data_IF_612432680230
#
_entry.id   IF_612432680230
#
_cell.length_a   1.000
_cell.length_b   1.000
_cell.length_c   1.000
_cell.angle_alpha   90.00
_cell.angle_beta   90.00
_cell.angle_gamma   90.00
#
_symmetry.space_group_name_H-M   'P 1'
#
loop_
_entity.id
_entity.type
_entity.pdbx_description
1 polymer ?
#
# COMPACT_ATOMS: atom_id res chain seq x y z
N UNK A 1 38.93 -56.21 -24.87
CA UNK A 1 39.78 -55.94 -25.58
C UNK A 1 40.34 -54.56 -25.73
N UNK A 2 41.06 -54.13 -25.56
CA UNK A 2 42.72 -54.21 -25.73
C UNK A 2 42.74 -52.60 -26.25
N UNK A 3 43.42 -51.98 -24.52
CA UNK A 3 44.73 -51.40 -24.58
C UNK A 3 45.29 -50.38 -25.29
N UNK A 4 45.87 -49.52 -24.78
CA UNK A 4 47.12 -49.13 -24.83
C UNK A 4 47.71 -48.13 -26.15
N UNK A 5 48.17 -47.36 -26.15
CA UNK A 5 49.66 -47.33 -25.25
C UNK A 5 50.18 -45.81 -25.87
N UNK A 6 50.67 -45.07 -24.49
CA UNK A 6 52.43 -44.77 -24.85
C UNK A 6 52.63 -43.35 -25.44
N UNK A 7 53.63 -42.16 -25.44
CA UNK A 7 54.44 -42.14 -24.89
C UNK A 7 55.58 -41.15 -25.33
N UNK A 8 55.91 -40.18 -24.41
CA UNK A 8 57.68 -39.79 -24.34
C UNK A 8 57.80 -38.21 -25.58
N UNK A 9 58.14 -37.46 -24.62
CA UNK A 9 59.57 -36.86 -24.28
C UNK A 9 60.27 -36.29 -25.77
N UNK A 10 60.75 -34.86 -25.07
CA UNK A 10 62.26 -34.72 -24.24
C UNK A 10 62.39 -33.15 -24.31
N UNK A 11 62.64 -32.20 -23.28
CA UNK A 11 63.45 -31.60 -23.13
C UNK A 11 64.31 -30.94 -24.35
N UNK A 12 64.13 -29.18 -24.42
CA UNK A 12 65.42 -28.41 -24.50
C UNK A 12 65.38 -26.83 -23.80
N UNK A 13 66.61 -27.16 -22.92
CA UNK A 13 66.39 -26.03 -22.05
C UNK A 13 66.61 -24.57 -22.94
N UNK A 14 66.66 -23.72 -22.55
CA UNK A 14 67.34 -21.95 -22.88
C UNK A 14 66.75 -21.21 -22.42
N UNK A 15 67.88 -20.84 -20.90
CA UNK A 15 67.58 -19.40 -20.39
C UNK A 15 67.44 -18.61 -20.54
N UNK A 16 67.02 -17.53 -20.13
CA UNK A 16 66.93 -15.85 -19.95
C UNK A 16 66.07 -15.11 -19.45
N UNK A 17 66.01 -13.96 -18.54
CA UNK A 17 65.63 -12.72 -18.38
C UNK A 17 64.56 -12.80 -17.68
N UNK A 18 64.90 -12.25 -16.65
CA UNK A 18 63.94 -11.60 -15.56
C UNK A 18 63.27 -10.12 -16.14
N UNK A 19 62.09 -10.23 -15.90
CA UNK A 19 61.05 -9.55 -15.64
C UNK A 19 59.96 -9.53 -14.87
N UNK A 20 59.65 -9.30 -13.42
CA UNK A 20 58.73 -9.27 -12.63
C UNK A 20 57.41 -8.55 -13.60
N UNK A 21 56.51 -9.46 -13.64
CA UNK A 21 54.94 -9.29 -14.31
C UNK A 21 54.07 -9.26 -12.85
N UNK A 22 53.51 -8.12 -12.07
CA UNK A 22 53.00 -7.92 -11.52
C UNK A 22 51.24 -9.44 -11.84
N UNK A 23 51.25 -10.34 -10.59
CA UNK A 23 50.11 -11.41 -10.67
C UNK A 23 48.91 -9.85 -10.42
N UNK A 24 47.75 -10.59 -11.13
CA UNK A 24 46.16 -9.81 -11.20
C UNK A 24 45.74 -10.47 -9.75
N UNK A 25 45.51 -9.53 -8.83
CA UNK A 25 44.50 -10.33 -7.68
C UNK A 25 43.47 -10.42 -7.93
N UNK A 26 43.20 -11.31 -8.00
CA UNK A 26 41.57 -12.01 -7.94
C UNK A 26 40.32 -11.32 -7.77
N UNK A 27 39.28 -11.17 -7.87
CA UNK A 27 38.16 -10.31 -7.60
C UNK A 27 37.84 -10.52 -5.93
N UNK A 28 38.01 -9.13 -5.63
CA UNK A 28 37.96 -8.85 -3.92
C UNK A 28 36.17 -9.11 -3.68
N UNK A 29 36.29 -10.19 -2.57
CA UNK A 29 34.79 -10.35 -1.99
C UNK A 29 34.34 -9.41 -1.79
N UNK A 30 32.63 -9.11 -2.50
CA UNK A 30 31.98 -8.36 -2.20
C UNK A 30 31.50 -8.77 -0.98
N UNK A 31 31.94 -7.48 0.27
CA UNK A 31 31.12 -7.61 1.52
C UNK A 31 30.47 -7.24 0.84
N UNK A 32 29.14 -7.95 2.02
CA UNK A 32 27.37 -8.01 1.83
C UNK A 32 26.99 -6.44 2.08
N UNK A 33 26.50 -5.93 1.33
CA UNK A 33 25.76 -4.11 1.61
C UNK A 33 24.96 -4.74 2.53
N UNK A 34 24.68 -4.13 3.31
CA UNK A 34 23.79 -3.88 4.30
C UNK A 34 22.77 -3.79 4.18
N UNK A 35 21.59 -4.65 3.65
CA UNK A 35 20.03 -4.66 3.30
C UNK A 35 19.70 -3.22 4.19
N UNK A 36 19.65 -1.90 3.54
CA UNK A 36 18.85 -0.74 3.91
C UNK A 36 17.76 -1.15 4.88
N UNK A 37 17.86 -0.11 5.58
CA UNK A 37 16.43 -0.36 6.75
C UNK A 37 15.29 -0.49 5.84
N UNK A 38 14.45 -1.31 6.15
CA UNK A 38 13.02 -1.27 5.53
C UNK A 38 12.29 -0.22 5.61
N UNK A 39 12.56 0.56 6.82
CA UNK A 39 12.08 2.07 6.83
C UNK A 39 12.51 3.36 5.74
N UNK A 40 13.71 2.67 5.09
CA UNK A 40 14.09 3.83 3.94
C UNK A 40 13.72 3.69 3.27
N UNK A 41 13.41 2.15 2.32
CA UNK A 41 12.62 1.88 1.24
C UNK A 41 10.87 2.60 1.37
N UNK A 42 10.29 2.43 2.13
CA UNK A 42 9.33 2.73 2.58
C UNK A 42 9.43 4.62 2.42
N UNK A 43 9.82 4.99 2.96
CA UNK A 43 10.21 6.41 3.36
C UNK A 43 10.82 6.91 1.64
N UNK A 44 11.01 6.23 1.00
CA UNK A 44 11.45 6.54 -0.36
C UNK A 44 10.47 6.74 -1.49
N UNK A 45 9.56 5.48 -1.37
CA UNK A 45 8.20 5.21 -1.91
C UNK A 45 7.17 6.20 -2.00
N UNK A 46 7.20 6.52 -0.09
CA UNK A 46 6.32 7.94 0.18
C UNK A 46 6.98 9.25 -0.26
N UNK A 47 8.36 9.61 0.14
CA UNK A 47 9.08 10.57 -0.03
C UNK A 47 8.72 11.27 -1.54
N UNK A 48 9.20 10.56 -2.26
CA UNK A 48 8.62 11.08 -3.79
C UNK A 48 7.33 11.24 -4.09
N UNK A 49 6.30 11.54 -3.15
CA UNK A 49 4.88 11.94 -3.32
C UNK A 49 4.96 12.95 -1.98
N UNK A 50 6.07 13.41 -1.52
CA UNK A 50 5.94 14.84 -0.40
C UNK A 50 6.09 16.05 -0.91
N UNK A 51 7.07 16.20 -1.95
CA UNK A 51 7.57 17.51 -2.37
C UNK A 51 7.09 18.20 -3.13
N UNK A 52 6.52 17.89 -4.17
CA UNK A 52 5.92 19.01 -5.34
C UNK A 52 4.45 19.27 -5.08
N UNK A 53 4.05 18.96 -4.07
CA UNK A 53 2.15 19.35 -3.87
C UNK A 53 2.31 20.02 -2.62
N UNK A 54 3.27 20.30 -2.02
CA UNK A 54 3.00 21.41 -0.80
C UNK A 54 2.59 22.97 -0.92
N UNK A 55 3.37 23.73 -2.46
CA UNK A 55 3.05 24.91 -3.14
C UNK A 55 1.98 26.02 -3.06
N UNK A 56 0.43 24.62 -3.08
CA UNK A 56 -0.14 25.66 -3.30
C UNK A 56 -1.54 25.24 -2.25
N UNK A 57 -1.89 26.33 -1.37
CA UNK A 57 -3.15 26.42 -0.32
C UNK A 57 -2.83 26.00 0.52
N UNK A 58 -2.65 26.55 1.78
CA UNK A 58 -2.63 26.67 3.38
C UNK A 58 -4.26 27.34 3.52
N UNK A 59 -5.17 26.54 2.64
CA UNK A 59 -6.63 26.45 3.04
C UNK A 59 -7.09 25.93 4.35
N UNK A 60 -7.36 27.09 5.15
CA UNK A 60 -7.96 26.16 6.57
C UNK A 60 -9.09 24.98 6.38
N UNK A 61 -9.26 24.08 7.24
CA UNK A 61 -10.73 23.78 6.86
C UNK A 61 -11.76 24.65 7.36
N UNK A 62 -11.76 25.45 7.73
CA UNK A 62 -12.79 26.11 8.14
C UNK A 62 -13.12 27.29 7.16
N UNK A 63 -11.95 27.33 6.23
CA UNK A 63 -12.73 28.43 4.84
C UNK A 63 -12.86 27.60 3.95
N UNK A 64 -13.10 26.16 3.33
CA UNK A 64 -13.45 25.66 2.68
C UNK A 64 -15.23 26.04 2.32
N UNK A 65 -15.15 25.95 0.81
CA UNK A 65 -17.01 26.44 0.18
C UNK A 65 -16.73 25.20 -0.08
N UNK A 66 -17.68 24.37 0.92
CA UNK A 66 -18.62 22.76 0.13
C UNK A 66 -19.53 23.21 -0.39
N UNK A 67 -19.06 22.47 -1.42
CA UNK A 67 -20.04 21.80 -3.13
C UNK A 67 -21.24 20.70 -2.01
N UNK A 68 -22.51 20.80 -2.71
CA UNK A 68 -22.89 19.80 -2.27
C UNK A 68 -23.51 18.75 -3.33
N UNK A 69 -22.89 17.15 -3.24
CA UNK A 69 -23.60 16.29 -4.24
C UNK A 69 -24.62 15.72 -3.65
N UNK A 70 -25.80 15.75 -4.26
CA UNK A 70 -26.87 14.81 -4.29
C UNK A 70 -26.62 13.15 -4.69
N UNK A 71 -26.89 12.51 -3.68
CA UNK A 71 -26.83 10.83 -3.78
C UNK A 71 -28.08 10.69 -4.85
N UNK A 72 -27.80 9.41 -5.64
CA UNK A 72 -29.14 8.66 -5.69
C UNK A 72 -30.41 8.16 -4.91
N UNK A 73 -30.26 8.24 -3.90
CA UNK A 73 -31.04 8.21 -3.02
C UNK A 73 -32.01 9.83 -2.25
N UNK A 74 -31.27 10.62 -3.02
CA UNK A 74 -31.58 12.04 -2.40
C UNK A 74 -30.49 12.64 -1.11
N UNK A 75 -29.90 11.88 -0.81
CA UNK A 75 -28.80 11.88 0.29
C UNK A 75 -28.40 13.23 -0.22
N UNK A 76 -27.78 14.22 0.43
CA UNK A 76 -26.81 15.45 0.41
C UNK A 76 -25.48 14.87 1.21
N UNK A 77 -24.37 15.16 0.10
CA UNK A 77 -23.23 14.68 0.61
C UNK A 77 -22.32 16.06 0.39
N UNK A 78 -21.30 16.57 1.88
CA UNK A 78 -20.84 17.91 1.51
C UNK A 78 -19.06 17.16 0.81
N UNK A 79 -18.66 18.38 0.14
CA UNK A 79 -17.49 18.20 -0.60
C UNK A 79 -16.32 19.20 -0.47
N UNK A 80 -14.70 19.09 0.18
CA UNK A 80 -14.50 17.98 0.28
C UNK A 80 -15.38 17.13 1.56
N UNK A 81 -15.62 15.67 2.15
CA UNK A 81 -15.63 15.02 3.11
C UNK A 81 -14.26 15.65 4.37
N UNK A 82 -15.23 15.96 5.31
CA UNK A 82 -14.22 15.92 6.52
C UNK A 82 -14.75 14.99 7.53
N UNK A 83 -12.92 14.61 7.89
CA UNK A 83 -13.47 13.41 8.87
C UNK A 83 -12.60 14.35 9.93
N UNK A 84 -13.32 14.54 11.14
CA UNK A 84 -12.67 15.09 12.14
C UNK A 84 -12.09 14.30 13.30
N UNK A 85 -12.63 12.92 13.47
CA UNK A 85 -12.21 11.83 14.29
C UNK A 85 -12.25 10.48 13.84
N UNK A 86 -11.07 10.00 13.93
CA UNK A 86 -10.93 9.14 12.90
C UNK A 86 -9.68 8.12 13.68
N UNK A 87 -9.83 6.90 13.97
CA UNK A 87 -8.60 6.39 14.30
C UNK A 87 -8.37 5.46 12.81
N UNK A 88 -6.85 5.23 12.63
CA UNK A 88 -6.37 4.75 11.33
C UNK A 88 -5.03 3.93 12.34
N UNK A 89 -4.89 2.67 10.72
CA UNK A 89 -4.23 2.13 10.91
C UNK A 89 -3.62 1.74 9.73
N UNK A 90 -2.83 1.68 8.93
CA UNK A 90 -2.00 1.67 7.42
C UNK A 90 -1.02 0.88 7.68
N UNK A 91 -1.40 -0.41 6.89
CA UNK A 91 -0.27 -2.06 7.11
C UNK A 91 -0.03 -2.33 5.59
N UNK A 92 1.50 -1.68 5.54
CA UNK A 92 2.12 -2.17 4.16
C UNK A 92 2.77 -3.47 4.12
N UNK A 93 1.91 -3.61 3.05
CA UNK A 93 2.94 -5.28 3.02
C UNK A 93 3.83 -5.19 1.29
N UNK A 94 4.39 -6.49 0.88
CA UNK A 94 5.00 -6.76 -0.49
C UNK A 94 4.76 -7.93 -0.68
N UNK A 95 4.31 -7.47 -2.05
CA UNK A 95 4.32 -9.07 -2.51
C UNK A 95 4.74 -9.14 -4.07
N UNK A 96 4.92 -9.84 -4.62
CA UNK A 96 5.36 -9.79 -6.31
C UNK A 96 4.87 -9.29 -7.05
N UNK A 97 5.30 -8.81 -7.93
CA UNK A 97 4.67 -7.59 -8.57
C UNK A 97 3.52 -8.22 -9.87
N UNK A 98 4.29 -9.79 -10.37
CA UNK A 98 2.54 -10.69 -11.04
C UNK A 98 1.49 -10.57 -10.50
N UNK A 99 1.93 -10.78 -9.25
CA UNK A 99 0.45 -10.73 -8.18
C UNK A 99 -0.23 -9.50 -7.96
N UNK A 100 0.51 -8.53 -7.61
CA UNK A 100 -0.10 -7.23 -8.08
C UNK A 100 -0.78 -6.55 -9.25
N UNK A 101 -0.38 -7.28 -10.28
CA UNK A 101 -0.80 -6.97 -11.36
C UNK A 101 -1.78 -7.61 -12.20
N UNK A 102 -2.14 -8.88 -11.04
CA UNK A 102 -3.45 -9.46 -11.43
C UNK A 102 -4.68 -8.71 -10.91
N UNK A 103 -4.77 -8.30 -9.87
CA UNK A 103 -5.66 -7.03 -9.28
C UNK A 103 -5.51 -5.92 -10.00
N UNK A 104 -4.92 -5.75 -10.70
CA UNK A 104 -4.80 -3.97 -11.72
C UNK A 104 -5.53 -5.23 -13.45
N UNK A 105 -6.25 -6.09 -13.51
CA UNK A 105 -6.53 -6.05 -14.85
C UNK A 105 -7.71 -5.68 -15.31
N UNK A 106 -8.21 -5.39 -16.68
CA UNK A 106 -9.56 -4.54 -16.40
C UNK A 106 -8.87 -3.14 -16.47
N UNK A 107 -8.10 -2.53 -16.01
CA UNK A 107 -7.73 -1.51 -15.92
C UNK A 107 -6.66 -1.29 -16.89
N UNK A 108 -6.31 0.46 -17.01
CA UNK A 108 -5.18 0.80 -17.71
C UNK A 108 -4.17 0.95 -16.71
N UNK A 109 -4.13 0.40 -15.25
CA UNK A 109 -3.16 0.60 -14.51
C UNK A 109 -2.03 -0.32 -14.71
N UNK A 110 -0.88 0.37 -14.23
CA UNK A 110 0.30 -0.89 -13.90
C UNK A 110 0.82 -0.85 -12.49
N UNK A 111 1.25 -1.95 -11.82
CA UNK A 111 1.87 -2.07 -10.80
C UNK A 111 3.11 -1.02 -10.50
N UNK A 112 3.54 -0.07 -9.59
CA UNK A 112 4.76 -0.10 -9.63
C UNK A 112 5.80 -1.21 -9.04
N UNK A 113 7.22 -1.20 -9.49
CA UNK A 113 8.19 -2.37 -9.17
C UNK A 113 9.03 -2.21 -8.32
N UNK A 114 9.39 -2.17 -7.21
CA UNK A 114 9.97 -1.96 -6.07
C UNK A 114 11.50 -2.42 -6.71
N UNK A 115 12.99 -2.22 -6.19
CA UNK A 115 14.03 -2.61 -7.13
C UNK A 115 13.95 -4.54 -6.82
N UNK A 116 13.33 -5.08 -6.28
CA UNK A 116 13.53 -6.13 -5.66
C UNK A 116 12.62 -7.28 -6.68
N UNK A 117 12.06 -6.50 -7.70
CA UNK A 117 10.48 -7.01 -8.03
C UNK A 117 9.06 -7.35 -7.57
N UNK A 118 8.89 -6.79 -6.07
CA UNK A 118 7.68 -6.55 -5.55
C UNK A 118 7.14 -5.67 -5.77
N UNK A 119 6.14 -5.71 -5.26
CA UNK A 119 5.33 -4.58 -5.57
C UNK A 119 4.52 -3.94 -4.25
N UNK A 120 3.99 -3.13 -3.87
CA UNK A 120 3.39 -2.17 -2.78
C UNK A 120 1.70 -2.60 -2.79
N UNK A 121 1.18 -3.49 -1.32
CA UNK A 121 -0.32 -3.38 -1.24
C UNK A 121 -0.21 -3.29 0.08
N UNK A 122 -1.49 -2.28 0.46
CA UNK A 122 -1.78 -1.54 1.34
C UNK A 122 -3.14 -2.02 1.91
N UNK A 123 -3.08 -2.56 3.50
CA UNK A 123 -4.44 -2.24 4.45
C UNK A 123 -4.50 -0.71 4.83
N UNK A 124 -5.92 -0.51 4.61
CA UNK A 124 -6.58 0.39 5.62
C UNK A 124 -7.34 -0.11 6.46
N UNK A 125 -7.07 -0.37 8.01
CA UNK A 125 -8.16 -0.31 8.95
C UNK A 125 -8.85 0.88 9.46
N UNK A 126 -10.02 1.22 9.69
CA UNK A 126 -10.16 2.95 9.44
C UNK A 126 -11.64 2.69 10.57
N UNK A 127 -11.46 3.54 11.90
CA UNK A 127 -12.74 3.53 12.25
C UNK A 127 -12.96 5.01 12.18
N UNK A 128 -14.37 5.74 11.66
CA UNK A 128 -14.38 6.75 11.35
C UNK A 128 -15.67 7.33 12.71
N UNK A 129 -15.12 7.68 13.81
CA UNK A 129 -15.97 8.28 14.13
C UNK A 129 -17.07 9.95 14.52
N UNK A 130 -16.37 10.51 14.01
CA UNK A 130 -17.11 11.89 13.52
C UNK A 130 -16.35 12.13 12.19
N UNK A 131 -17.27 12.48 11.12
CA UNK A 131 -17.67 12.77 9.51
C UNK A 131 -18.80 13.54 9.41
N UNK A 132 -18.47 13.84 8.56
CA UNK A 132 -19.49 14.85 7.62
C UNK A 132 -20.84 13.69 7.21
N UNK A 133 -20.70 12.57 7.21
CA UNK A 133 -21.68 11.46 6.40
C UNK A 133 -21.56 10.22 8.03
N UNK A 134 -21.52 11.06 8.99
CA UNK A 134 -21.88 9.97 9.97
C UNK A 134 -20.74 8.91 10.54
N UNK A 135 -20.48 8.32 11.76
CA UNK A 135 -19.78 7.01 12.12
C UNK A 135 -19.72 5.88 10.83
N UNK A 136 -18.65 5.33 10.99
CA UNK A 136 -18.58 4.19 10.05
C UNK A 136 -17.32 3.18 10.08
N UNK A 137 -17.26 2.35 10.20
CA UNK A 137 -15.93 1.45 9.94
C UNK A 137 -15.70 1.29 8.30
N UNK A 138 -14.48 1.02 8.05
CA UNK A 138 -13.76 0.70 6.55
C UNK A 138 -12.44 -0.13 6.64
N UNK A 139 -12.63 -1.20 5.72
CA UNK A 139 -11.24 -1.36 5.38
C UNK A 139 -10.97 -1.91 3.97
N UNK A 140 -9.68 -1.14 3.53
CA UNK A 140 -9.41 -0.96 2.23
C UNK A 140 -8.16 -1.92 1.89
N UNK A 141 -8.39 -2.94 1.00
CA UNK A 141 -7.36 -3.31 0.42
C UNK A 141 -6.79 -2.36 -1.41
N UNK A 142 -5.87 -1.90 -1.16
CA UNK A 142 -5.09 -1.17 -2.40
C UNK A 142 -3.45 -1.56 -2.74
N UNK A 143 -3.26 -1.70 -4.26
CA UNK A 143 -2.23 -1.94 -4.43
C UNK A 143 -1.53 0.06 -5.43
N UNK A 144 -0.35 -0.05 -5.08
CA UNK A 144 0.46 0.77 -5.76
C UNK A 144 0.69 1.00 -6.94
N UNK A 145 -0.29 2.03 -7.89
CA UNK A 145 -0.19 1.87 -8.86
C UNK A 145 0.03 3.14 -9.34
N UNK A 146 0.31 2.92 -11.09
CA UNK A 146 1.09 4.27 -12.20
C UNK A 146 0.03 3.97 -13.23
N UNK A 147 -0.75 5.55 -13.53
CA UNK A 147 -1.62 5.69 -14.93
C UNK A 147 -0.93 6.26 -15.54
N UNK A 148 -1.08 5.88 -17.34
CA UNK A 148 -0.44 6.33 -18.20
C UNK A 148 -0.64 7.75 -17.91
N UNK A 149 0.25 8.53 -18.53
CA UNK A 149 0.25 10.46 -18.33
C UNK A 149 0.52 10.84 -17.38
N UNK A 150 0.27 10.04 -15.80
CA UNK A 150 0.44 10.34 -14.66
C UNK A 150 1.70 10.26 -14.63
N UNK A 151 2.40 11.14 -13.69
CA UNK A 151 4.06 10.94 -13.50
C UNK A 151 4.07 10.75 -11.85
N UNK A 152 2.92 10.98 -11.01
CA UNK A 152 2.47 10.43 -9.91
C UNK A 152 1.78 9.39 -9.15
N UNK A 153 2.43 7.94 -9.09
CA UNK A 153 1.57 6.98 -8.71
C UNK A 153 0.56 7.01 -7.45
N UNK A 154 -0.34 6.66 -7.37
CA UNK A 154 -1.38 6.30 -6.62
C UNK A 154 -1.88 4.65 -6.19
N UNK A 155 -2.17 4.61 -5.32
CA UNK A 155 -3.10 3.55 -4.33
C UNK A 155 -4.41 3.10 -5.34
N UNK A 156 -4.01 2.53 -6.22
CA UNK A 156 -5.55 1.62 -7.11
C UNK A 156 -6.06 0.96 -5.83
N UNK A 157 -7.81 1.09 -5.92
CA UNK A 157 -8.67 0.62 -4.95
C UNK A 157 -9.29 -0.29 -5.39
N UNK A 158 -8.37 -1.34 -4.94
CA UNK A 158 -8.84 -2.75 -5.26
C UNK A 158 -10.77 -3.21 -4.67
N UNK A 159 -10.82 -2.83 -2.98
CA UNK A 159 -11.77 -3.52 -2.73
C UNK A 159 -11.77 -2.35 -1.56
N UNK A 160 -12.72 -1.86 -0.81
CA UNK A 160 -13.45 -0.94 0.13
C UNK A 160 -14.68 -0.61 1.12
N UNK A 161 -14.65 -2.04 1.64
CA UNK A 161 -16.01 -2.40 2.26
C UNK A 161 -16.22 -1.49 3.61
N UNK A 162 -17.36 -0.93 3.82
CA UNK A 162 -17.70 -0.11 4.58
C UNK A 162 -19.14 -0.75 5.60
N UNK A 163 -19.28 0.12 6.83
CA UNK A 163 -20.58 -0.48 7.76
C UNK A 163 -21.49 -0.12 7.10
N UNK A 164 -21.59 1.24 6.69
CA UNK A 164 -23.07 1.91 5.87
C UNK A 164 -23.30 2.12 4.77
N UNK A 165 -24.84 2.08 4.72
CA UNK A 165 -25.08 1.86 3.28
C UNK A 165 -24.88 3.74 2.75
N UNK A 166 -25.10 4.38 3.86
CA UNK A 166 -24.65 6.04 3.10
C UNK A 166 -22.80 6.20 2.63
N UNK A 167 -22.12 5.46 3.49
CA UNK A 167 -20.53 5.48 3.45
C UNK A 167 -20.46 4.64 1.94
N UNK A 168 -21.04 3.64 1.56
CA UNK A 168 -20.98 2.59 0.25
C UNK A 168 -21.36 3.21 -1.04
N UNK A 169 -22.42 4.25 -0.88
CA UNK A 169 -23.17 5.16 -1.80
C UNK A 169 -22.49 5.74 -2.23
N UNK A 170 -22.01 7.00 -1.29
CA UNK A 170 -21.61 8.10 -1.79
C UNK A 170 -19.59 7.59 -2.19
N UNK A 171 -19.06 6.32 -1.57
CA UNK A 171 -17.54 6.08 -2.45
C UNK A 171 -18.15 5.56 -4.23
N UNK A 172 -19.32 4.87 -3.88
CA UNK A 172 -19.85 4.78 -5.34
C UNK A 172 -19.95 5.00 -6.68
N UNK A 173 -21.06 6.47 -5.96
CA UNK A 173 -21.11 7.50 -7.08
C UNK A 173 -20.06 8.37 -7.64
N UNK A 174 -19.48 8.79 -6.25
CA UNK A 174 -18.45 10.40 -6.58
C UNK A 174 -17.47 9.79 -6.86
N UNK A 175 -17.05 8.70 -6.40
CA UNK A 175 -15.23 8.17 -6.64
C UNK A 175 -15.09 7.28 -7.29
N UNK A 176 -16.14 6.12 -7.50
CA UNK A 176 -16.22 4.81 -8.04
C UNK A 176 -15.41 4.03 -7.62
N UNK A 177 -15.33 4.08 -5.87
CA UNK A 177 -14.58 3.23 -5.08
C UNK A 177 -15.34 1.86 -5.06
N UNK A 178 -14.85 0.57 -5.26
CA UNK A 178 -15.56 -0.96 -5.09
C UNK A 178 -16.00 -0.82 -3.73
N UNK A 179 -16.63 -0.08 -2.86
CA UNK A 179 -17.26 0.07 -1.68
C UNK A 179 -18.52 -1.25 -2.22
N UNK A 180 -19.01 -1.85 -0.56
CA UNK A 180 -19.98 -2.78 -0.78
C UNK A 180 -20.17 -2.54 1.23
N UNK A 181 -21.30 -2.96 1.82
CA UNK A 181 -21.56 -3.01 2.80
C UNK A 181 -21.29 -4.33 3.98
N UNK A 182 -20.23 -4.26 4.91
CA UNK A 182 -19.84 -5.28 5.43
C UNK A 182 -19.79 -5.16 7.08
N UNK A 183 -19.87 -6.38 7.68
CA UNK A 183 -19.69 -6.54 8.92
C UNK A 183 -17.51 -5.98 9.75
N UNK A 184 -17.35 -4.96 9.88
CA UNK A 184 -16.35 -4.76 10.41
C UNK A 184 -16.00 -4.09 11.81
N UNK A 185 -15.32 -4.96 12.50
CA UNK A 185 -14.80 -4.19 13.78
C UNK A 185 -13.52 -3.64 14.17
N UNK A 186 -13.66 -2.72 14.49
CA UNK A 186 -12.07 -2.23 15.09
C UNK A 186 -11.47 -1.99 16.38
N UNK A 187 -10.62 -2.09 17.07
CA UNK A 187 -10.48 -2.54 17.87
C UNK A 187 -9.09 -1.78 18.58
N UNK A 188 -8.67 -0.81 19.18
CA UNK A 188 -7.59 -0.18 19.98
C UNK A 188 -7.68 -0.62 21.27
N UNK A 189 -6.66 -1.37 21.87
CA UNK A 189 -6.33 -0.92 23.58
C UNK A 189 -4.79 -1.09 24.13
N UNK A 190 -4.68 -0.09 24.29
CA UNK A 190 -2.87 0.55 24.24
C UNK A 190 -2.33 0.48 22.67
N UNK A 191 -1.50 -0.51 23.33
CA UNK A 191 -0.80 -0.63 21.86
C UNK A 191 -1.35 -1.79 20.83
N UNK A 192 -2.28 -2.65 21.00
CA UNK A 192 -2.74 -3.77 20.42
C UNK A 192 -3.83 -2.92 19.51
N UNK A 193 -3.72 -3.61 18.65
CA UNK A 193 -4.67 -3.65 17.44
C UNK A 193 -5.10 -4.36 16.42
N UNK A 194 -6.13 -4.86 16.53
CA UNK A 194 -7.04 -5.64 15.70
C UNK A 194 -8.20 -5.26 14.87
N UNK A 195 -8.24 -5.63 13.47
CA UNK A 195 -9.73 -5.25 12.97
C UNK A 195 -9.80 -6.87 12.33
N UNK A 196 -11.52 -7.20 12.24
CA UNK A 196 -11.88 -8.48 11.58
C UNK A 196 -12.85 -7.85 10.81
N UNK A 197 -12.95 -8.23 9.26
CA UNK A 197 -13.62 -8.15 8.26
C UNK A 197 -14.93 -9.35 8.06
N UNK A 198 -15.87 -9.56 8.30
CA UNK A 198 -16.84 -10.70 7.68
C UNK A 198 -17.87 -10.25 6.63
N UNK A 199 -18.28 -10.92 5.44
CA UNK A 199 -19.39 -10.91 4.93
C UNK A 199 -21.04 -10.47 5.09
N UNK A 200 -21.79 -10.61 4.42
CA UNK A 200 -23.12 -10.54 4.84
C UNK A 200 -23.88 -11.95 5.32
N UNK A 201 -22.80 -12.75 5.41
CA UNK A 201 -23.74 -14.21 6.05
C UNK A 201 -22.74 -14.74 7.51
N UNK A 202 -21.61 -13.43 7.65
CA UNK A 202 -20.48 -13.26 8.88
C UNK A 202 -19.60 -14.12 8.54
N UNK A 203 -19.25 -15.02 7.27
CA UNK A 203 -18.30 -15.17 7.59
C UNK A 203 -17.05 -14.62 7.29
N UNK A 204 -16.03 -15.19 7.49
CA UNK A 204 -14.57 -14.19 7.73
C UNK A 204 -13.92 -14.41 6.37
N UNK A 205 -13.60 -12.40 5.91
CA UNK A 205 -13.06 -12.15 4.71
C UNK A 205 -11.77 -12.11 4.94
N UNK A 206 -11.38 -11.67 6.04
CA UNK A 206 -9.84 -11.41 6.46
C UNK A 206 -10.07 -11.13 8.07
N UNK A 207 -8.47 -10.50 9.06
CA UNK A 207 -8.18 -10.03 9.74
C UNK A 207 -6.98 -9.96 9.79
N UNK A 208 -6.75 -8.84 10.50
CA UNK A 208 -5.32 -8.12 11.12
C UNK A 208 -5.62 -7.93 12.12
N UNK A 209 -3.85 -8.76 13.24
CA UNK A 209 -4.01 -8.24 14.66
C UNK A 209 -2.37 -8.38 14.82
N UNK A 210 -2.18 -7.52 15.93
CA UNK A 210 -0.65 -7.10 16.34
C UNK A 210 -1.11 -6.47 17.44
N UNK A 211 0.65 -6.01 17.70
CA UNK A 211 0.65 -4.61 18.74
C UNK A 211 1.89 -3.71 17.80
N UNK A 212 1.39 -2.45 18.36
CA UNK A 212 2.64 -1.44 17.78
C UNK A 212 3.57 -1.57 18.51
N UNK A 213 5.08 -1.41 18.13
CA UNK A 213 6.07 -0.96 18.14
C UNK A 213 6.55 -0.28 18.90
N UNK A 214 7.83 0.21 19.13
CA UNK A 214 8.55 1.62 19.28
C UNK A 214 7.88 2.19 17.78
N UNK A 215 7.63 3.39 17.94
CA UNK A 215 6.78 4.30 16.57
C UNK A 215 7.94 5.62 16.67
N UNK A 216 8.01 6.03 15.49
CA UNK A 216 8.53 7.38 15.08
C UNK A 216 7.56 8.15 14.56
N UNK A 217 7.58 9.48 15.08
CA UNK A 217 6.08 10.32 14.31
C UNK A 217 6.50 10.79 12.65
N UNK A 218 5.89 10.45 11.79
CA UNK A 218 5.60 10.95 10.59
C UNK A 218 5.03 12.21 10.47
N UNK A 219 5.44 13.32 9.58
CA UNK A 219 4.42 14.16 8.53
C UNK A 219 3.14 13.74 8.51
N UNK A 220 2.22 14.69 8.41
CA UNK A 220 0.92 14.47 7.56
C UNK A 220 1.15 14.07 6.13
N UNK A 221 0.51 13.41 5.38
CA UNK A 221 1.37 12.86 3.93
C UNK A 221 -0.45 12.85 3.08
N UNK A 222 -0.28 13.62 2.16
CA UNK A 222 -1.84 12.75 1.17
C UNK A 222 -1.85 11.80 0.58
N UNK A 223 -2.87 10.98 0.64
CA UNK A 223 -3.04 9.90 0.23
C UNK A 223 -3.96 10.18 -0.94
N UNK A 224 -3.02 9.63 -2.33
CA UNK A 224 -3.43 9.62 -3.62
C UNK A 224 -4.06 8.73 -3.93
N UNK A 225 -5.14 8.05 -4.35
CA UNK A 225 -5.75 6.95 -4.79
C UNK A 225 -6.31 7.09 -6.30
N UNK A 226 -6.44 6.06 -6.88
CA UNK A 226 -6.94 5.77 -8.13
C UNK A 226 -8.17 4.32 -8.13
N UNK A 227 -9.14 4.77 -9.06
CA UNK A 227 -10.79 4.04 -9.54
C UNK A 227 -10.79 4.52 -10.92
N UNK A 228 -11.71 3.46 -10.82
CA UNK A 228 -12.50 3.51 -12.27
C UNK A 228 -14.37 3.80 -11.63
N UNK A 229 -14.41 4.93 -12.84
CA UNK A 229 -15.76 5.49 -12.45
C UNK A 229 -16.19 5.60 -14.33
N UNK A 230 -16.97 4.92 -14.27
CA UNK A 230 -17.72 5.10 -15.81
C UNK A 230 -16.94 4.45 -16.91
N UNK A 231 -15.65 3.86 -17.03
CA UNK A 231 -14.47 3.17 -17.43
C UNK A 231 -13.51 4.27 -17.63
N UNK A 232 -13.22 5.26 -16.61
CA UNK A 232 -12.25 6.26 -16.73
C UNK A 232 -11.35 6.26 -15.29
N UNK A 233 -10.55 6.03 -15.06
CA UNK A 233 -9.42 6.81 -14.43
C UNK A 233 -9.89 8.03 -13.50
N UNK A 234 -10.29 7.85 -12.48
CA UNK A 234 -10.46 8.58 -11.31
C UNK A 234 -9.51 9.04 -10.70
N UNK A 235 -8.42 9.77 -10.09
CA UNK A 235 -7.67 10.69 -9.29
C UNK A 235 -8.05 11.21 -8.55
N UNK A 236 -7.94 10.29 -6.62
CA UNK A 236 -8.58 11.45 -5.72
C UNK A 236 -7.33 11.66 -4.92
N UNK A 237 -7.46 12.59 -4.08
CA UNK A 237 -6.81 13.23 -2.95
C UNK A 237 -7.13 13.46 -1.46
N UNK A 238 -6.59 12.81 -0.74
CA UNK A 238 -7.60 12.24 1.10
C UNK A 238 -6.40 13.81 1.50
N UNK A 239 -6.77 14.52 1.68
CA UNK A 239 -5.89 15.34 2.34
C UNK A 239 -5.04 15.11 3.98
N UNK A 240 -4.25 14.50 4.19
CA UNK A 240 -3.80 13.96 6.07
C UNK A 240 -4.03 15.34 6.43
N UNK A 241 -4.46 15.83 7.69
CA UNK A 241 -4.02 17.29 8.64
C UNK A 241 -3.24 16.79 9.85
N UNK A 242 -3.24 15.41 10.15
CA UNK A 242 -2.85 15.06 11.25
C UNK A 242 -1.00 14.70 11.25
N UNK A 243 -0.22 14.22 11.89
CA UNK A 243 0.93 13.32 11.68
C UNK A 243 0.64 11.82 12.37
N UNK A 244 1.03 10.79 11.53
CA UNK A 244 1.24 9.63 11.72
C UNK A 244 1.92 8.85 13.13
N UNK A 245 2.05 7.69 13.35
CA UNK A 245 3.13 7.44 14.20
C UNK A 245 3.59 5.93 13.39
N UNK A 246 4.92 6.19 12.72
CA UNK A 246 5.30 4.53 12.23
C UNK A 246 5.96 3.96 12.77
N UNK A 247 5.96 2.08 12.81
CA UNK A 247 6.60 1.56 13.61
C UNK A 247 7.00 0.43 12.48
N UNK A 248 7.81 -0.68 12.63
CA UNK A 248 7.94 -1.67 12.47
C UNK A 248 6.13 -2.94 12.35
N UNK A 249 5.86 -3.57 11.17
CA UNK A 249 4.80 -4.46 11.29
C UNK A 249 4.64 -6.02 12.06
N UNK A 250 6.42 -6.39 12.34
CA UNK A 250 6.56 -7.69 12.12
C UNK A 250 5.42 -8.12 13.22
N UNK A 251 5.61 -7.12 14.60
CA UNK A 251 4.18 -8.24 15.30
C UNK A 251 2.38 -8.15 14.89
N UNK A 252 2.96 -7.71 13.73
CA UNK A 252 1.35 -8.18 12.75
C UNK A 252 0.75 -9.30 12.36
N UNK A 253 0.10 -9.69 12.31
CA UNK A 253 -0.12 -11.10 11.13
C UNK A 253 -1.53 -10.43 10.40
N UNK A 254 -1.39 -10.63 9.58
CA UNK A 254 -2.60 -10.88 8.38
C UNK A 254 -3.10 -12.29 8.41
N UNK A 255 -4.96 -12.60 8.65
CA UNK A 255 -5.48 -13.90 7.86
C UNK A 255 -6.42 -14.01 6.73
N UNK A 256 -6.35 -14.41 6.02
CA UNK A 256 -7.42 -14.29 5.11
C UNK A 256 -8.64 -15.12 5.25
N UNK A 257 -9.47 -15.49 5.44
CA UNK A 257 -10.82 -15.90 5.70
C UNK A 257 -10.96 -17.39 4.53
N UNK A 258 -12.40 -17.54 4.76
CA UNK A 258 -12.79 -18.59 4.15
C UNK A 258 -14.06 -18.55 3.42
N UNK A 259 -14.61 -16.94 3.57
CA UNK A 259 -15.38 -16.05 2.38
C UNK A 259 -15.53 -16.36 0.99
N UNK A 260 -16.60 -16.95 0.31
CA UNK A 260 -16.79 -16.34 -1.20
C UNK A 260 -16.95 -15.13 -1.38
N UNK A 261 -16.85 -14.49 -0.65
CA UNK A 261 -16.62 -12.93 -1.50
C UNK A 261 -15.49 -12.62 -2.44
N UNK A 262 -15.50 -11.93 -3.18
CA UNK A 262 -14.19 -11.91 -4.16
C UNK A 262 -12.74 -11.24 -3.72
N UNK A 263 -13.45 -10.18 -3.00
CA UNK A 263 -12.03 -9.61 -2.29
C UNK A 263 -11.63 -10.75 -1.01
N UNK A 264 -12.06 -11.67 -0.19
CA UNK A 264 -11.10 -13.34 -0.03
C UNK A 264 -9.90 -13.32 -0.77
N UNK A 265 -10.44 -13.66 -2.13
CA UNK A 265 -9.83 -13.81 -3.54
C UNK A 265 -8.65 -13.09 -3.77
N UNK A 266 -8.88 -11.85 -3.76
CA UNK A 266 -8.10 -10.99 -4.13
C UNK A 266 -6.94 -10.50 -2.79
N UNK A 267 -6.99 -11.03 -1.56
CA UNK A 267 -6.37 -11.13 -0.24
C UNK A 267 -5.19 -12.18 -0.63
N UNK A 268 -6.37 -13.70 -1.25
CA UNK A 268 -5.09 -14.65 -1.19
C UNK A 268 -4.02 -14.84 -2.74
N UNK A 269 -4.95 -13.37 -3.84
CA UNK A 269 -4.18 -13.75 -4.79
C UNK A 269 -2.74 -12.56 -4.37
N UNK A 270 -2.97 -11.62 -3.64
CA UNK A 270 -1.52 -11.10 -3.56
C UNK A 270 -0.68 -11.83 -1.93
N UNK A 271 -0.88 -13.00 -1.62
CA UNK A 271 -0.70 -13.39 -0.89
C UNK A 271 -0.33 -12.97 0.56
N UNK A 272 -1.62 -12.45 1.35
CA UNK A 272 -1.81 -11.94 2.47
C UNK A 272 -1.95 -13.13 3.54
N UNK A 273 -2.05 -14.06 3.38
CA UNK A 273 -2.55 -15.20 4.63
C UNK A 273 -1.01 -15.65 5.57
N UNK A 274 -1.03 -15.23 6.46
CA UNK A 274 -0.14 -15.05 7.51
C UNK A 274 1.34 -13.84 7.23
N UNK A 275 0.67 -13.53 6.28
CA UNK A 275 1.59 -12.30 6.13
C UNK A 275 2.00 -11.44 6.97
N UNK A 276 3.09 -10.35 7.47
CA UNK A 276 3.42 -9.80 8.20
C UNK A 276 3.46 -7.93 7.58
N UNK A 277 3.23 -7.11 7.80
CA UNK A 277 3.24 -6.02 7.17
C UNK A 277 4.93 -5.55 7.46
N UNK A 278 5.52 -4.75 6.46
CA UNK A 278 6.69 -4.58 6.46
C UNK A 278 6.97 -2.72 7.31
N UNK A 279 5.78 -2.45 7.13
CA UNK A 279 5.49 -1.07 8.33
C UNK A 279 4.07 -0.72 8.53
N UNK A 280 4.00 -0.70 9.67
CA UNK A 280 2.29 -0.09 10.13
C UNK A 280 2.79 1.39 10.53
N UNK A 281 1.75 2.40 10.17
CA UNK A 281 1.45 4.04 10.48
C UNK A 281 0.10 3.41 11.02
N UNK A 282 -0.13 4.18 12.01
CA UNK A 282 -0.73 4.37 13.24
C UNK A 282 -1.40 6.16 13.16
N UNK A 283 -2.44 6.80 13.76
CA UNK A 283 -2.77 7.74 13.58
C UNK A 283 -4.37 7.52 14.70
N UNK A 284 -4.28 8.55 15.44
CA UNK A 284 -5.48 8.44 16.48
C UNK A 284 -5.51 9.80 17.58
N UNK A 285 -6.55 10.59 17.36
CA UNK A 285 -7.20 11.05 15.90
C UNK A 285 -6.48 11.42 14.99
N UNK A 286 -6.89 10.81 13.90
CA UNK A 286 -6.39 11.74 12.37
C UNK A 286 -7.62 12.26 11.85
N UNK A 287 -7.52 13.43 11.10
CA UNK A 287 -7.92 14.22 10.58
C UNK A 287 -7.68 14.25 9.29
N UNK A 288 -8.57 14.73 7.92
CA UNK A 288 -8.90 14.69 6.61
C UNK A 288 -9.75 15.17 6.24
N UNK A 289 -9.44 15.12 4.76
CA UNK A 289 -10.57 15.92 3.82
C UNK A 289 -10.48 15.43 2.61
N UNK A 290 -11.28 14.67 2.64
CA UNK A 290 -11.46 13.74 0.71
C UNK A 290 -12.38 14.68 -0.29
N UNK A 291 -11.61 15.10 -1.46
CA UNK A 291 -11.71 16.13 -2.26
C UNK A 291 -12.26 15.39 -3.14
N UNK A 292 -13.39 15.97 -4.33
CA UNK A 292 -13.77 15.20 -5.31
C UNK A 292 -12.70 14.87 -6.73
N UNK A 293 -12.63 13.44 -6.74
CA UNK A 293 -11.71 13.35 -7.81
C UNK A 293 -12.01 13.42 -9.33
N UNK A 294 -10.56 13.83 -9.63
CA UNK A 294 -10.70 13.97 -11.04
C UNK A 294 -10.63 12.72 -12.10
N UNK A 295 -10.87 12.92 -13.24
CA UNK A 295 -10.65 11.60 -14.27
C UNK A 295 -9.52 12.28 -14.86
N UNK A 296 -8.57 11.22 -15.22
CA UNK A 296 -7.49 10.92 -15.93
C UNK A 296 -7.85 11.19 -17.56
#
# INVERSE_FOLDING_TARGET
MDRSVFSKAADIAGDRGHRARSVPQGPRSMQSKHMGDPGDLVTRALGILAEDHMKDNETRPTDLQLQRRVLSDGTECPLPIRYFDVQCLVATFLTDLYRAAELLKGTSLVAVSQEDGKAVVVLYCIEYRITDIGPYNEVGLTVLAAAPGDPIPANYVVNLPVTTAVANRAGREIWGYNKFVAAIDVKSEGKKFSTVLRDTENVLVGALEGSRGASIPTPPTDILTFTLLNGRVIKTVIRVLTPYHASSGESFVFKVGTSRHPMTNNLSTVALDGARPVLVQYANPLQALLFPGRAL
#
